data_IF_110643842214
#
_entry.id   IF_110643842214
#
_cell.length_a   1.000
_cell.length_b   1.000
_cell.length_c   1.000
_cell.angle_alpha   90.00
_cell.angle_beta   90.00
_cell.angle_gamma   90.00
#
_symmetry.space_group_name_H-M   'P 1'
#
loop_
_entity.id
_entity.type
_entity.pdbx_description
1 polymer ?
#
# COMPACT_ATOMS: atom_id res chain seq x y z
N UNK A 1 62.99 -9.05 18.04
CA UNK A 1 61.68 -8.75 18.21
C UNK A 1 60.70 -9.46 16.45
N UNK A 2 60.03 -10.54 16.63
CA UNK A 2 59.21 -11.21 15.27
C UNK A 2 58.43 -11.01 15.16
N UNK A 3 58.22 -10.06 14.49
CA UNK A 3 56.55 -9.85 13.91
C UNK A 3 56.43 -10.96 13.27
N UNK A 4 55.45 -11.52 13.54
CA UNK A 4 54.49 -12.47 12.82
C UNK A 4 53.82 -11.57 11.70
N UNK A 5 53.67 -10.92 10.60
CA UNK A 5 52.88 -10.16 10.34
C UNK A 5 51.51 -11.36 10.38
N UNK A 6 50.02 -10.61 10.98
CA UNK A 6 49.15 -11.52 9.91
C UNK A 6 48.61 -12.04 9.07
N UNK A 7 48.49 -12.81 8.01
CA UNK A 7 47.87 -12.98 6.96
C UNK A 7 47.22 -11.48 6.60
N UNK A 8 47.06 -11.00 5.54
CA UNK A 8 46.33 -9.50 5.27
C UNK A 8 44.68 -10.56 4.42
N UNK A 9 44.86 -11.88 4.13
CA UNK A 9 43.75 -12.27 4.08
C UNK A 9 42.54 -12.37 5.06
N UNK A 10 43.36 -13.03 6.62
CA UNK A 10 42.50 -13.09 7.43
C UNK A 10 41.62 -11.67 8.03
N UNK A 11 42.69 -10.40 7.85
CA UNK A 11 41.78 -9.35 7.93
C UNK A 11 40.63 -9.18 6.75
N UNK A 12 40.74 -8.93 5.54
CA UNK A 12 39.89 -8.97 4.28
C UNK A 12 38.88 -10.13 4.87
N UNK A 13 38.67 -11.12 5.50
CA UNK A 13 37.30 -11.97 5.83
C UNK A 13 37.01 -11.48 6.83
N UNK A 14 37.72 -11.20 7.18
CA UNK A 14 37.16 -10.72 8.77
C UNK A 14 36.16 -8.97 8.56
N UNK A 15 36.63 -8.18 7.49
CA UNK A 15 36.39 -7.04 7.07
C UNK A 15 35.03 -7.56 6.59
N UNK A 16 35.26 -8.68 5.55
CA UNK A 16 34.13 -8.82 4.31
C UNK A 16 32.96 -9.24 5.61
N UNK A 17 33.10 -9.94 6.47
CA UNK A 17 31.95 -10.67 7.26
C UNK A 17 31.97 -9.72 7.85
N UNK A 18 32.31 -8.99 8.81
CA UNK A 18 31.80 -7.51 9.24
C UNK A 18 30.47 -6.81 8.73
N UNK A 19 30.94 -6.83 6.89
CA UNK A 19 30.48 -5.66 6.11
C UNK A 19 28.68 -6.68 5.80
N UNK A 20 29.26 -7.95 5.59
CA UNK A 20 28.29 -8.37 5.15
C UNK A 20 26.95 -8.66 6.33
N UNK A 21 27.68 -8.81 7.72
CA UNK A 21 26.68 -8.77 8.82
C UNK A 21 25.36 -7.59 8.83
N UNK A 22 26.39 -6.96 8.66
CA UNK A 22 25.66 -5.29 8.46
C UNK A 22 24.72 -5.24 7.15
N UNK A 23 25.19 -5.32 6.69
CA UNK A 23 24.47 -5.56 5.17
C UNK A 23 23.36 -6.39 5.50
N UNK A 24 23.13 -7.66 5.52
CA UNK A 24 21.83 -8.25 5.93
C UNK A 24 20.84 -8.36 6.84
N UNK A 25 21.92 -7.90 8.23
CA UNK A 25 21.03 -7.47 9.66
C UNK A 25 20.04 -6.24 8.91
N UNK A 26 21.27 -4.92 8.49
CA UNK A 26 20.02 -3.77 7.76
C UNK A 26 19.10 -3.65 7.11
N UNK A 27 19.76 -4.77 5.65
CA UNK A 27 18.06 -4.84 4.76
C UNK A 27 16.90 -6.07 5.44
N UNK A 28 17.28 -7.09 6.43
CA UNK A 28 16.14 -7.55 7.06
C UNK A 28 15.40 -6.48 7.73
N UNK A 29 16.38 -5.70 8.88
CA UNK A 29 15.36 -4.74 9.93
C UNK A 29 14.66 -3.65 8.63
N UNK A 30 15.09 -3.55 7.75
CA UNK A 30 14.67 -2.00 6.97
C UNK A 30 13.23 -3.25 6.18
N UNK A 31 13.39 -4.35 5.44
CA UNK A 31 12.34 -5.29 4.81
C UNK A 31 10.66 -5.41 6.06
N UNK A 32 11.91 -5.66 7.44
CA UNK A 32 11.06 -6.15 8.17
C UNK A 32 9.62 -4.81 9.00
N UNK A 33 10.28 -3.88 8.87
CA UNK A 33 10.09 -2.74 9.27
C UNK A 33 8.52 -1.92 7.81
N UNK A 34 9.21 -1.98 7.08
CA UNK A 34 8.95 -1.76 5.26
C UNK A 34 7.38 -2.87 5.50
N UNK A 35 7.58 -4.03 5.74
CA UNK A 35 6.37 -5.15 5.40
C UNK A 35 5.51 -5.23 6.38
N UNK A 36 5.96 -4.66 7.73
CA UNK A 36 5.26 -5.49 9.00
C UNK A 36 3.82 -5.18 9.05
N UNK A 37 3.14 -4.33 8.62
CA UNK A 37 1.94 -4.00 8.60
C UNK A 37 1.22 -4.29 7.32
N UNK A 38 1.61 -4.94 6.28
CA UNK A 38 0.84 -5.17 5.09
C UNK A 38 0.75 -4.32 4.26
N UNK A 39 0.32 -4.12 3.43
CA UNK A 39 -0.15 -3.46 2.10
C UNK A 39 -1.88 -2.74 2.22
N UNK A 40 -2.28 -2.04 1.43
CA UNK A 40 -3.56 -1.33 1.05
C UNK A 40 -4.00 -2.65 0.51
N UNK A 41 -5.39 -3.29 1.00
CA UNK A 41 -6.04 -4.27 -0.50
C UNK A 41 -7.49 -3.30 -0.85
N UNK A 42 -7.53 -3.58 -1.64
CA UNK A 42 -8.45 -2.19 -2.88
C UNK A 42 -9.75 -3.15 -3.64
N UNK A 43 -10.38 -3.48 -3.51
CA UNK A 43 -11.31 -4.73 -4.36
C UNK A 43 -11.77 -3.73 -5.07
N UNK A 44 -12.07 -3.84 -6.62
CA UNK A 44 -12.80 -3.38 -7.30
C UNK A 44 -14.03 -4.06 -7.51
N UNK A 45 -14.97 -3.91 -7.69
CA UNK A 45 -16.34 -4.34 -7.85
C UNK A 45 -17.89 -4.00 -8.47
N UNK A 46 -18.46 -4.52 -8.04
CA UNK A 46 -19.67 -3.64 -8.71
C UNK A 46 -20.75 -3.80 -7.66
N UNK A 47 -21.74 -3.02 -7.29
CA UNK A 47 -22.43 -3.22 -5.74
C UNK A 47 -23.63 -1.97 -6.66
N UNK A 48 -24.93 -2.81 -6.21
CA UNK A 48 -26.48 -2.66 -6.75
C UNK A 48 -26.02 -1.55 -7.90
N UNK A 49 -25.47 -2.49 -8.57
CA UNK A 49 -25.36 -1.87 -10.88
C UNK A 49 -24.31 -0.75 -10.77
N UNK A 50 -23.53 -0.13 -9.36
CA UNK A 50 -22.86 0.92 -9.49
C UNK A 50 -21.40 0.15 -9.46
N UNK A 51 -20.16 1.26 -9.54
CA UNK A 51 -19.24 0.86 -9.24
C UNK A 51 -18.93 0.92 -8.20
N UNK A 52 -18.13 -0.02 -7.79
CA UNK A 52 -17.89 0.08 -5.88
C UNK A 52 -16.35 0.00 -5.22
N UNK A 53 -15.88 0.90 -4.50
CA UNK A 53 -14.42 0.05 -3.81
C UNK A 53 -14.50 -0.52 -2.32
N UNK A 54 -13.95 -1.73 -2.10
CA UNK A 54 -13.90 -2.31 -0.86
C UNK A 54 -12.30 -1.91 -0.70
N UNK A 55 -12.63 -1.38 0.35
CA UNK A 55 -10.80 -1.02 1.46
C UNK A 55 -10.60 -1.97 2.33
N UNK A 56 -9.67 -2.69 2.76
CA UNK A 56 -9.34 -3.30 3.68
C UNK A 56 -7.51 -3.32 4.28
N UNK A 57 -7.43 -3.04 5.21
CA UNK A 57 -5.88 -2.89 5.80
C UNK A 57 -5.48 -3.86 6.83
N UNK A 58 -6.01 -5.11 7.49
CA UNK A 58 -6.25 -6.25 7.94
C UNK A 58 -4.98 -5.53 9.53
N UNK A 59 -3.78 -5.20 9.00
CA UNK A 59 -3.26 -5.20 10.45
C UNK A 59 -3.28 -4.13 10.94
N UNK A 60 -4.13 -2.86 10.28
CA UNK A 60 -4.75 -1.84 11.09
C UNK A 60 -6.20 -2.29 11.98
N UNK A 61 -6.49 -3.23 11.49
CA UNK A 61 -8.15 -3.59 11.79
C UNK A 61 -9.42 -3.22 11.01
N UNK A 62 -8.85 -2.60 9.96
CA UNK A 62 -9.78 -1.65 8.94
C UNK A 62 -9.90 -2.67 7.86
N UNK A 63 -11.20 -2.89 7.78
CA UNK A 63 -11.98 -3.70 7.20
C UNK A 63 -13.16 -3.96 6.17
N UNK A 64 -13.56 -4.21 4.97
CA UNK A 64 -14.84 -3.78 4.32
C UNK A 64 -15.82 -2.62 4.23
N UNK A 65 -14.30 -1.46 4.39
CA UNK A 65 -14.78 0.01 4.17
C UNK A 65 -15.30 0.11 2.60
N UNK A 66 -16.36 0.51 2.20
CA UNK A 66 -17.27 0.25 1.38
C UNK A 66 -17.31 1.93 0.66
N UNK A 67 -16.90 1.90 -0.61
CA UNK A 67 -17.45 3.43 -1.49
C UNK A 67 -17.87 2.88 -2.53
N UNK A 68 -18.95 3.28 -2.42
CA UNK A 68 -19.93 3.15 -3.75
C UNK A 68 -20.51 4.29 -4.39
N UNK A 69 -20.23 4.60 -6.11
CA UNK A 69 -20.17 5.36 -6.63
C UNK A 69 -21.46 5.76 -7.62
N UNK A 70 -22.81 6.15 -7.27
CA UNK A 70 -23.89 5.95 -7.72
C UNK A 70 -24.09 7.13 -9.11
N UNK A 71 -24.95 6.54 -10.16
CA UNK A 71 -24.84 7.78 -10.80
C UNK A 71 -24.37 7.96 -11.79
N UNK A 72 -23.10 7.18 -12.01
CA UNK A 72 -21.81 7.28 -12.74
C UNK A 72 -22.23 6.41 -14.31
N UNK A 73 -21.78 7.29 -15.31
CA UNK A 73 -21.76 6.90 -16.66
C UNK A 73 -21.02 5.90 -17.08
N UNK A 74 -19.95 5.14 -16.51
CA UNK A 74 -19.28 3.95 -16.58
C UNK A 74 -20.07 2.45 -16.18
N UNK A 75 -19.88 1.54 -16.80
CA UNK A 75 -20.38 0.34 -17.06
C UNK A 75 -19.23 -0.34 -15.54
N UNK A 76 -19.67 -0.66 -14.93
CA UNK A 76 -19.33 -1.45 -13.40
C UNK A 76 -18.09 -2.59 -14.04
N UNK A 77 -17.27 -2.72 -12.85
CA UNK A 77 -16.05 -3.61 -13.76
C UNK A 77 -16.60 -4.85 -14.06
N UNK A 78 -16.53 -5.37 -15.20
CA UNK A 78 -16.95 -7.06 -15.36
C UNK A 78 -16.68 -7.92 -14.27
N UNK A 79 -15.75 -7.89 -13.96
CA UNK A 79 -14.82 -8.60 -12.72
C UNK A 79 -15.14 -7.94 -11.69
N UNK A 80 -14.88 -8.60 -10.29
CA UNK A 80 -14.03 -8.19 -9.08
C UNK A 80 -12.80 -8.58 -9.38
N UNK A 81 -11.74 -7.31 -8.91
CA UNK A 81 -10.42 -7.26 -8.96
C UNK A 81 -9.53 -6.79 -7.64
N UNK A 82 -8.84 -7.20 -6.79
CA UNK A 82 -7.88 -6.75 -5.83
C UNK A 82 -7.35 -6.95 -6.12
N UNK A 83 -6.38 -5.43 -5.54
CA UNK A 83 -5.24 -4.97 -5.80
C UNK A 83 -4.52 -4.76 -4.77
N UNK A 84 -3.71 -5.59 -4.65
CA UNK A 84 -2.87 -4.71 -3.88
C UNK A 84 -1.32 -3.89 -3.48
N UNK A 85 -1.64 -2.99 -2.90
CA UNK A 85 -0.31 -1.73 -2.97
C UNK A 85 0.70 -2.34 -2.06
N UNK A 86 1.37 -3.14 -2.49
CA UNK A 86 3.36 -3.07 -2.25
C UNK A 86 4.05 -3.01 -3.29
N UNK A 87 3.34 -3.01 -4.20
CA UNK A 87 4.83 -2.44 -5.34
C UNK A 87 4.08 -0.74 -6.14
N UNK A 88 5.34 -0.33 -6.78
CA UNK A 88 4.87 0.95 -7.76
C UNK A 88 4.47 0.35 -9.00
N UNK A 89 4.53 -1.00 -9.43
CA UNK A 89 3.46 -1.40 -10.85
C UNK A 89 2.49 -1.38 -10.67
N UNK A 90 1.84 -1.52 -9.25
CA UNK A 90 0.03 -1.45 -8.85
C UNK A 90 -0.83 -0.62 -9.08
N UNK A 91 0.42 0.56 -9.56
CA UNK A 91 -0.24 2.13 -9.80
C UNK A 91 -1.29 2.19 -10.87
N UNK A 92 -1.30 0.92 -12.17
CA UNK A 92 -1.69 1.12 -13.11
C UNK A 92 -2.66 -0.19 -13.33
N UNK A 93 -2.92 -0.99 -11.89
CA UNK A 93 -3.55 -2.21 -11.91
C UNK A 93 -5.27 -2.05 -11.59
N UNK A 94 -5.18 -0.92 -11.59
CA UNK A 94 -6.59 -0.38 -11.36
C UNK A 94 -7.71 -0.38 -12.39
N UNK A 95 -8.95 -0.69 -12.23
CA UNK A 95 -9.83 -1.45 -13.66
C UNK A 95 -10.26 0.06 -13.83
N UNK A 96 -10.73 1.37 -13.02
CA UNK A 96 -10.98 2.52 -13.35
C UNK A 96 -10.40 3.63 -12.31
N UNK A 97 -10.83 4.35 -13.18
CA UNK A 97 -10.22 5.53 -12.45
C UNK A 97 -8.50 5.94 -12.28
N UNK A 98 -7.92 6.84 -11.41
CA UNK A 98 -6.37 6.22 -11.64
C UNK A 98 -5.82 6.83 -10.05
N UNK A 99 -4.50 6.44 -10.16
CA UNK A 99 -3.96 6.05 -9.00
C UNK A 99 -3.15 7.66 -8.99
N UNK A 100 -3.81 8.83 -8.09
CA UNK A 100 -2.73 10.01 -8.19
C UNK A 100 -1.39 9.69 -7.68
N UNK A 101 -1.29 9.31 -6.72
CA UNK A 101 -0.01 9.13 -5.52
C UNK A 101 -0.22 7.67 -5.50
N UNK A 102 1.14 7.05 -4.53
CA UNK A 102 1.27 5.66 -4.39
C UNK A 102 2.87 5.89 -3.84
N UNK A 103 2.58 5.83 -2.07
CA UNK A 103 3.73 5.81 -1.63
C UNK A 103 3.92 3.97 -1.08
N UNK A 104 4.78 3.30 -1.27
CA UNK A 104 4.81 1.47 -0.58
C UNK A 104 6.11 1.82 -0.11
N UNK A 105 6.50 2.80 0.56
CA UNK A 105 7.91 2.67 1.25
C UNK A 105 7.75 2.49 2.46
N UNK A 106 6.79 2.27 3.09
CA UNK A 106 6.56 1.42 4.58
C UNK A 106 5.00 1.12 4.30
N UNK A 107 4.71 0.09 4.45
CA UNK A 107 3.37 -0.51 4.12
C UNK A 107 2.83 -0.10 5.67
N UNK A 108 1.20 0.15 4.92
CA UNK A 108 0.47 0.09 3.93
C UNK A 108 0.30 1.40 3.03
N UNK A 109 1.36 2.66 3.58
CA UNK A 109 1.65 4.07 3.13
C UNK A 109 0.83 4.67 2.68
N UNK A 110 0.85 5.29 1.79
CA UNK A 110 -0.60 6.20 1.01
C UNK A 110 -0.36 5.74 -0.47
N UNK A 111 -2.10 5.62 -0.26
CA UNK A 111 -2.33 5.66 -1.57
C UNK A 111 -3.44 6.86 -2.18
N UNK A 112 -3.50 6.99 -2.92
CA UNK A 112 -4.58 8.44 -3.51
C UNK A 112 -5.44 8.04 -4.90
N UNK A 113 -6.15 8.08 -4.83
CA UNK A 113 -7.09 7.59 -5.94
C UNK A 113 -7.60 8.94 -6.60
N UNK A 114 -8.21 9.13 -7.62
CA UNK A 114 -8.81 10.13 -8.19
C UNK A 114 -9.81 9.34 -9.09
N UNK A 115 -11.18 8.85 -8.93
CA UNK A 115 -12.18 8.15 -8.89
C UNK A 115 -13.57 8.77 -9.10
N UNK A 116 -13.87 8.90 -10.82
CA UNK A 116 -15.29 9.60 -10.67
C UNK A 116 -15.12 11.39 -10.40
N UNK A 117 -13.95 11.79 -10.56
CA UNK A 117 -14.29 13.36 -10.12
C UNK A 117 -13.60 13.39 -8.45
N UNK A 118 -13.61 12.32 -7.85
CA UNK A 118 -13.50 12.01 -6.24
C UNK A 118 -11.92 11.69 -6.08
N UNK A 119 -11.20 12.74 -5.25
CA UNK A 119 -9.98 12.49 -4.50
C UNK A 119 -10.09 11.59 -3.09
N UNK A 120 -9.55 10.26 -3.12
CA UNK A 120 -9.88 9.33 -2.00
C UNK A 120 -8.70 9.06 -1.89
N UNK A 121 -7.87 9.22 -0.47
CA UNK A 121 -6.43 9.31 -0.30
C UNK A 121 -6.95 8.22 1.15
N UNK A 122 -6.18 7.28 1.32
CA UNK A 122 -5.99 6.31 2.14
C UNK A 122 -4.35 6.12 2.98
N UNK A 123 -4.93 6.75 4.49
CA UNK A 123 -3.93 6.91 5.05
C UNK A 123 -3.84 5.90 6.38
N UNK A 124 -3.15 5.55 6.96
CA UNK A 124 -3.42 4.53 8.05
C UNK A 124 -4.07 5.04 9.09
N UNK A 125 -4.05 6.46 9.35
CA UNK A 125 -5.12 7.32 10.20
C UNK A 125 -6.55 7.42 10.49
N UNK A 126 -6.68 7.44 8.78
CA UNK A 126 -7.95 8.08 8.23
C UNK A 126 -7.99 7.57 7.17
N UNK A 127 -9.12 7.47 6.23
CA UNK A 127 -9.84 8.01 5.17
C UNK A 127 -9.65 9.70 4.77
N UNK A 128 -9.46 10.13 3.69
CA UNK A 128 -9.34 11.21 3.44
C UNK A 128 -10.83 11.65 2.07
N UNK A 129 -11.44 12.36 2.04
CA UNK A 129 -12.22 12.23 1.18
C UNK A 129 -12.33 13.84 0.77
N UNK A 130 -12.46 13.98 -0.87
CA UNK A 130 -11.90 14.93 -1.47
C UNK A 130 -11.49 16.08 -0.18
N UNK A 131 -10.49 16.06 0.51
CA UNK A 131 -10.03 16.74 1.47
C UNK A 131 -10.18 16.92 3.03
N UNK A 132 -11.40 15.86 3.23
CA UNK A 132 -12.07 16.06 4.33
C UNK A 132 -11.66 14.67 4.98
N UNK A 133 -11.54 15.20 6.32
CA UNK A 133 -10.83 13.20 7.06
C UNK A 133 -11.98 12.68 6.99
N UNK A 134 -12.20 11.68 7.17
CA UNK A 134 -13.06 10.61 7.80
C UNK A 134 -12.65 9.23 8.68
N UNK A 135 -13.21 9.58 9.60
CA UNK A 135 -12.52 8.25 10.15
C UNK A 135 -12.63 7.23 10.12
N UNK A 136 -11.63 5.99 10.00
CA UNK A 136 -12.08 4.37 9.97
C UNK A 136 -13.07 3.97 10.54
N UNK A 137 -13.88 3.32 9.92
CA UNK A 137 -15.04 2.75 10.52
C UNK A 137 -15.42 1.32 9.64
N UNK A 138 -14.94 0.23 10.39
CA UNK A 138 -15.09 -1.22 9.43
C UNK A 138 -16.72 -1.51 8.97
N UNK A 139 -16.88 -1.74 7.77
CA UNK A 139 -17.98 -2.38 7.38
C UNK A 139 -18.95 -1.07 6.88
N UNK A 140 -18.05 0.25 7.29
CA UNK A 140 -19.00 1.38 7.05
C UNK A 140 -18.87 1.53 4.93
N UNK A 141 -20.50 2.07 5.01
CA UNK A 141 -21.12 2.09 3.60
C UNK A 141 -20.81 3.83 3.26
N UNK A 142 -20.04 4.49 1.79
CA UNK A 142 -20.02 5.43 1.76
C UNK A 142 -20.37 5.87 0.63
N UNK A 143 -21.57 6.25 0.27
CA UNK A 143 -21.68 7.03 -0.80
C UNK A 143 -21.19 8.63 -1.83
N UNK A 144 -20.58 8.04 -3.08
CA UNK A 144 -20.53 9.54 -3.29
C UNK A 144 -20.95 9.17 -4.73
N UNK A 145 -21.93 10.30 -4.73
CA UNK A 145 -22.49 10.31 -6.66
C UNK A 145 -21.61 11.06 -7.77
N UNK A 146 -21.74 10.55 -8.49
CA UNK A 146 -20.65 11.87 -9.30
C UNK A 146 -20.97 12.80 -9.49
N UNK A 147 -19.30 13.29 -9.76
CA UNK A 147 -19.44 14.45 -9.62
C UNK A 147 -19.01 15.41 -11.36
#
# INVERSE_FOLDING_TARGET
>A
MNGKRDPIWRQVLMVFGVCAVFYFGGFWALQHWRTRRGPWEVTFQSTDGAPAVQIAAPALGITGVQIVFPGTNSPPPGRVVTVRFDDLAQRDAVPFGRVKFLDTTLLPGTVTFDLFGHEIELLPRTLIINKREHAWRSGERIELPAR
#
